data_IF_178962079467
#
_entry.id   IF_178962079467
#
_cell.length_a   1.000
_cell.length_b   1.000
_cell.length_c   1.000
_cell.angle_alpha   90.00
_cell.angle_beta   90.00
_cell.angle_gamma   90.00
#
_symmetry.space_group_name_H-M   'P 1'
#
loop_
_entity.id
_entity.type
_entity.pdbx_description
1 polymer ?
#
# COMPACT_ATOMS: atom_id res chain seq x y z
N UNK A 1 -7.36 -12.60 9.32
CA UNK A 1 -8.11 -12.64 7.98
C UNK A 1 -7.63 -11.12 7.35
N UNK A 2 -7.04 -11.43 5.97
CA UNK A 2 -6.61 -10.53 5.53
C UNK A 2 -7.73 -9.44 5.63
N UNK A 3 -6.80 -8.21 5.59
CA UNK A 3 -8.05 -6.66 4.98
C UNK A 3 -7.76 -6.26 3.69
N UNK A 4 -8.51 -5.43 2.94
CA UNK A 4 -8.78 -5.03 2.10
C UNK A 4 -9.06 -3.93 1.68
N UNK A 5 -8.71 -3.10 0.39
CA UNK A 5 -9.26 -1.91 0.30
C UNK A 5 -10.08 -1.58 -1.11
N UNK A 6 -11.45 -1.56 -1.19
CA UNK A 6 -11.68 -1.79 -2.53
C UNK A 6 -12.31 -0.33 -2.88
N UNK A 7 -11.68 0.27 -4.01
CA UNK A 7 -12.80 1.56 -4.29
C UNK A 7 -12.52 1.93 -6.21
N UNK A 8 -13.29 2.94 -6.66
CA UNK A 8 -13.54 2.91 -8.01
C UNK A 8 -12.64 4.38 -8.27
N UNK A 9 -12.15 4.25 -9.38
CA UNK A 9 -11.78 5.91 -9.76
C UNK A 9 -11.57 5.34 -11.38
N UNK A 10 -12.26 6.70 -11.96
CA UNK A 10 -12.06 6.61 -13.43
C UNK A 10 -12.77 5.26 -13.84
N UNK A 11 -14.01 4.72 -13.74
CA UNK A 11 -14.96 3.59 -13.37
C UNK A 11 -14.27 2.45 -13.67
N UNK A 12 -13.00 2.00 -13.12
CA UNK A 12 -12.41 1.04 -12.60
C UNK A 12 -11.86 1.18 -11.69
N UNK A 13 -12.46 -0.19 -10.97
CA UNK A 13 -12.55 -0.93 -9.62
C UNK A 13 -11.20 -1.53 -9.26
N UNK A 14 -10.36 -0.80 -8.47
CA UNK A 14 -9.19 -1.35 -7.78
C UNK A 14 -9.13 -2.14 -6.33
N UNK A 15 -8.26 -3.00 -6.11
CA UNK A 15 -8.75 -3.55 -4.95
C UNK A 15 -7.17 -3.65 -4.31
N UNK A 16 -6.83 -2.94 -2.85
CA UNK A 16 -5.53 -3.02 -2.25
C UNK A 16 -5.74 -3.48 -1.09
N UNK A 17 -4.16 -4.81 -0.97
CA UNK A 17 -4.09 -5.80 -0.51
C UNK A 17 -2.64 -5.45 -0.28
N UNK A 18 -1.91 -6.59 0.75
CA UNK A 18 -0.91 -7.03 1.30
C UNK A 18 -0.51 -8.20 1.53
N UNK A 19 0.21 -8.87 1.16
CA UNK A 19 1.15 -10.14 0.84
C UNK A 19 2.34 -10.78 1.44
N UNK A 20 2.59 -11.18 1.90
CA UNK A 20 4.69 -11.95 1.94
C UNK A 20 5.11 -11.25 1.00
N UNK A 21 4.53 -11.55 -0.05
CA UNK A 21 5.45 -11.09 -1.45
C UNK A 21 5.53 -9.93 -1.96
N UNK A 22 4.26 -9.58 -1.68
CA UNK A 22 4.40 -7.39 -2.03
C UNK A 22 5.19 -6.85 -0.84
N UNK A 23 4.82 -7.28 0.56
CA UNK A 23 5.21 -6.60 1.79
C UNK A 23 7.47 -6.83 1.81
N UNK A 24 7.54 -8.23 1.42
CA UNK A 24 8.79 -8.40 0.63
C UNK A 24 9.47 -7.42 -0.44
N UNK A 25 8.93 -7.23 -1.27
CA UNK A 25 9.17 -6.39 -2.75
C UNK A 25 9.08 -4.79 -2.07
N UNK A 26 8.70 -4.48 -1.50
CA UNK A 26 8.20 -2.96 -0.79
C UNK A 26 9.37 -2.96 0.25
N UNK A 27 10.22 -4.01 0.98
CA UNK A 27 11.29 -4.16 1.89
C UNK A 27 12.63 -3.72 0.88
N UNK A 28 12.75 -4.54 -0.12
CA UNK A 28 13.82 -4.61 -1.22
C UNK A 28 13.85 -3.00 -1.36
N UNK A 29 13.03 -2.48 -1.46
CA UNK A 29 12.96 -1.02 -1.92
C UNK A 29 13.47 -0.09 -1.77
N UNK A 30 13.51 -0.51 0.02
CA UNK A 30 13.90 0.86 0.95
C UNK A 30 12.80 0.68 2.07
N UNK A 31 11.49 0.51 1.74
CA UNK A 31 10.32 0.60 2.62
C UNK A 31 10.59 0.36 3.95
N UNK A 32 10.30 1.73 4.76
CA UNK A 32 10.19 0.92 6.30
C UNK A 32 9.47 1.78 7.26
N UNK A 33 8.83 0.61 7.96
CA UNK A 33 7.68 1.29 8.63
C UNK A 33 7.98 2.60 9.37
N UNK A 34 8.88 2.37 10.50
CA UNK A 34 9.85 3.45 11.10
C UNK A 34 10.23 4.52 10.78
N UNK A 35 10.43 4.61 9.31
CA UNK A 35 10.95 5.74 8.94
C UNK A 35 9.60 6.54 7.78
N UNK A 36 8.49 6.45 8.49
CA UNK A 36 7.08 6.94 7.76
C UNK A 36 7.13 8.69 8.16
N UNK A 37 7.41 8.71 9.86
CA UNK A 37 7.20 9.97 10.17
C UNK A 37 8.65 10.71 9.64
N UNK A 38 9.95 10.12 9.47
CA UNK A 38 11.21 11.09 9.14
C UNK A 38 10.42 11.32 7.54
N UNK A 39 10.61 10.58 7.13
CA UNK A 39 10.22 10.67 5.48
C UNK A 39 8.92 10.18 4.90
N UNK A 40 7.87 10.67 4.96
CA UNK A 40 6.35 10.45 5.25
C UNK A 40 6.15 10.50 3.15
N UNK A 41 6.93 11.61 2.38
CA UNK A 41 6.39 11.43 1.77
C UNK A 41 7.09 10.63 0.55
N UNK A 42 8.06 10.13 0.98
CA UNK A 42 9.46 8.64 0.17
C UNK A 42 7.51 7.41 0.69
N UNK A 43 7.98 7.30 2.06
CA UNK A 43 7.34 5.80 2.75
C UNK A 43 5.98 6.13 2.19
N UNK A 44 5.37 6.86 2.84
CA UNK A 44 3.86 6.48 2.01
C UNK A 44 3.41 6.82 0.90
N UNK A 45 4.04 6.71 0.21
CA UNK A 45 3.61 6.71 -1.43
C UNK A 45 4.07 5.59 -1.92
N UNK A 46 5.13 4.94 -1.28
CA UNK A 46 5.72 3.65 -1.55
C UNK A 46 4.26 2.39 -0.69
N UNK A 47 4.37 2.65 -0.11
CA UNK A 47 2.81 2.06 1.24
C UNK A 47 1.72 2.08 0.28
N UNK A 48 1.49 2.92 -0.45
CA UNK A 48 0.28 3.18 -1.19
C UNK A 48 0.27 2.61 -2.42
N UNK A 49 1.33 2.46 -3.38
CA UNK A 49 1.96 2.17 -4.58
C UNK A 49 1.99 0.49 -4.55
N UNK A 50 2.42 0.05 -2.89
CA UNK A 50 2.75 -1.46 -2.79
C UNK A 50 1.51 -2.15 -2.49
N UNK A 51 0.45 -1.49 -2.13
CA UNK A 51 -0.68 -2.07 -1.71
C UNK A 51 -1.08 -2.23 -3.28
N UNK A 52 -1.29 -1.96 -4.47
CA UNK A 52 -1.45 -2.46 -5.50
C UNK A 52 -1.01 -3.56 -6.31
N UNK A 53 0.62 -3.98 -5.68
CA UNK A 53 1.06 -5.23 -6.04
C UNK A 53 0.31 -6.50 -6.57
N UNK A 54 -0.23 -7.02 -5.28
CA UNK A 54 -1.20 -8.21 -5.47
C UNK A 54 -2.19 -8.51 -6.51
N UNK A 55 -2.80 -7.17 -6.45
CA UNK A 55 -4.11 -7.78 -7.56
C UNK A 55 -3.69 -6.48 -8.72
N UNK A 56 -2.97 -5.48 -9.13
CA UNK A 56 -2.61 -4.43 -10.11
C UNK A 56 -1.26 -4.73 -10.54
N UNK A 57 -0.69 -5.56 -10.66
CA UNK A 57 1.01 -5.03 -10.24
C UNK A 57 1.50 -4.87 -12.02
N UNK A 58 0.61 -4.66 -13.01
CA UNK A 58 0.49 -4.03 -14.42
C UNK A 58 0.29 -2.70 -14.14
N UNK A 59 -0.07 -1.70 -13.10
CA UNK A 59 -0.10 -0.73 -13.03
C UNK A 59 0.63 0.53 -11.78
N UNK A 60 1.39 -0.64 -11.43
CA UNK A 60 2.48 -0.72 -10.27
C UNK A 60 3.55 0.64 -10.73
N UNK A 61 4.03 0.65 -12.15
CA UNK A 61 5.19 1.03 -12.97
C UNK A 61 4.45 2.77 -13.27
N UNK A 62 2.90 2.76 -13.38
CA UNK A 62 2.41 4.16 -13.79
C UNK A 62 2.39 5.10 -12.43
N UNK A 63 3.68 5.46 -12.46
CA UNK A 63 3.60 6.26 -10.95
C UNK A 63 2.56 7.26 -11.06
N UNK A 64 2.48 8.22 -12.09
CA UNK A 64 1.87 8.76 -12.25
C UNK A 64 -0.02 8.60 -12.07
N UNK A 65 -0.36 7.90 -12.46
CA UNK A 65 -1.79 7.47 -12.35
C UNK A 65 -1.87 7.06 -10.72
N UNK A 66 -0.61 6.48 -9.91
CA UNK A 66 -0.74 6.30 -8.64
C UNK A 66 -0.48 7.30 -7.72
N UNK A 67 -0.26 8.44 -7.88
CA UNK A 67 -0.04 9.60 -7.32
C UNK A 67 -1.20 10.33 -7.47
N UNK A 68 -1.82 10.70 -9.06
CA UNK A 68 -3.53 10.75 -9.17
C UNK A 68 -3.80 10.36 -8.27
N UNK A 69 -4.27 9.40 -8.09
CA UNK A 69 -5.20 8.52 -7.04
C UNK A 69 -4.86 9.03 -5.69
N UNK A 70 -4.27 8.50 -5.21
CA UNK A 70 -3.81 9.03 -3.78
C UNK A 70 -3.70 10.83 -3.41
N UNK A 71 -3.50 11.46 -4.47
CA UNK A 71 -4.07 12.94 -4.17
C UNK A 71 -5.61 13.02 -3.91
N UNK A 72 -6.54 12.59 -4.77
CA UNK A 72 -8.14 12.53 -4.96
C UNK A 72 -8.84 11.84 -4.25
N UNK A 73 -7.48 10.95 -3.43
CA UNK A 73 -8.13 9.65 -2.27
C UNK A 73 -9.19 10.30 -1.45
N UNK A 74 -10.40 10.05 -1.08
CA UNK A 74 -10.96 11.29 0.08
C UNK A 74 -10.62 10.89 1.57
N UNK A 75 -10.18 11.12 2.79
CA UNK A 75 -10.27 11.17 3.39
C UNK A 75 -8.48 10.04 4.19
N UNK A 76 -7.23 11.03 3.18
CA UNK A 76 -6.25 10.12 3.34
C UNK A 76 -5.70 9.62 4.26
N UNK A 77 -5.76 10.46 5.60
CA UNK A 77 -5.45 10.31 6.75
C UNK A 77 -5.91 9.01 7.72
N UNK A 78 -7.14 8.68 7.28
CA UNK A 78 -8.00 6.87 7.66
C UNK A 78 -6.94 6.27 6.57
N UNK A 79 -7.13 6.34 5.35
CA UNK A 79 -6.69 5.78 4.26
C UNK A 79 -4.81 5.31 4.47
N UNK A 80 -4.48 6.03 4.94
CA UNK A 80 -2.71 5.91 5.55
C UNK A 80 -2.99 5.09 6.96
N UNK A 81 -3.92 5.46 7.73
CA UNK A 81 -3.71 4.35 8.64
C UNK A 81 -3.99 2.83 8.54
N UNK A 82 -5.13 3.18 7.71
CA UNK A 82 -5.82 1.19 7.36
C UNK A 82 -4.69 0.88 6.13
N UNK A 83 -3.56 1.21 5.52
CA UNK A 83 -2.64 0.85 4.48
C UNK A 83 -1.46 0.00 5.68
N UNK A 84 -1.29 1.56 6.95
CA UNK A 84 -0.11 0.76 7.61
C UNK A 84 -0.85 -0.75 8.68
N UNK A 85 -2.09 -0.63 9.02
CA UNK A 85 -2.65 -1.60 9.60
C UNK A 85 -2.02 -2.80 9.19
N UNK A 86 -2.88 -2.85 7.90
CA UNK A 86 -2.72 -4.26 7.28
C UNK A 86 -1.91 -4.48 6.33
N UNK A 87 -0.86 -3.58 6.37
CA UNK A 87 1.05 -3.45 6.17
C UNK A 87 1.50 -4.46 6.72
N UNK A 88 1.21 -4.50 8.11
CA UNK A 88 2.10 -5.29 9.07
C UNK A 88 1.07 -7.16 9.34
N UNK A 89 -0.16 -6.73 8.94
CA UNK A 89 -0.46 -8.18 9.18
C UNK A 89 -0.28 -9.36 8.49
N UNK A 90 0.92 -9.47 7.21
CA UNK A 90 1.52 -10.47 7.21
C UNK A 90 3.04 -10.77 7.39
N UNK A 91 2.94 -9.43 8.22
CA UNK A 91 4.77 -9.07 9.26
C UNK A 91 4.46 -9.86 10.34
N UNK A 92 3.28 -9.87 10.84
CA UNK A 92 3.13 -10.65 12.27
C UNK A 92 2.52 -11.78 12.33
N UNK A 93 1.86 -12.46 11.21
CA UNK A 93 1.87 -13.32 10.98
C UNK A 93 2.85 -14.55 10.80
N UNK A 94 3.98 -13.99 10.77
CA UNK A 94 5.34 -14.78 10.41
C UNK A 94 5.70 -15.21 12.11
N UNK A 95 5.71 -14.35 12.80
CA UNK A 95 5.53 -14.62 14.25
C UNK A 95 4.96 -15.60 15.00
N UNK A 96 3.82 -16.00 14.37
CA UNK A 96 2.15 -16.12 14.81
C UNK A 96 2.05 -18.10 14.70
N UNK A 97 3.11 -18.58 14.96
CA UNK A 97 3.10 -19.91 14.37
C UNK A 97 3.57 -21.23 15.77
#
# INVERSE_FOLDING_TARGET
>A
MAKKIKFTYNDKSYTLEYNRDSVRMLEKQGFRVDQIEAQPETMITMLFAGAFIMHHKNIVSNTKLIDEMFRKFPKRDELIARLAEMYQEPVLALFDE
#
